data_IF_920259778239
#
_entry.id   IF_920259778239
#
_cell.length_a   1.000
_cell.length_b   1.000
_cell.length_c   1.000
_cell.angle_alpha   90.00
_cell.angle_beta   90.00
_cell.angle_gamma   90.00
#
_symmetry.space_group_name_H-M   'P 1'
#
loop_
_entity.id
_entity.type
_entity.pdbx_description
1 polymer ?
#
# COMPACT_ATOMS: atom_id res chain seq x y z
N UNK A 1 -19.89 -21.58 33.92
CA UNK A 1 -20.08 -20.37 33.85
C UNK A 1 -19.64 -19.80 32.66
N UNK A 2 -20.10 -19.55 31.42
CA UNK A 2 -18.94 -19.15 30.16
C UNK A 2 -18.98 -17.82 30.46
N UNK A 3 -18.14 -16.97 30.63
CA UNK A 3 -18.15 -15.88 30.45
C UNK A 3 -17.39 -15.42 29.36
N UNK A 4 -18.29 -15.67 28.35
CA UNK A 4 -17.94 -15.88 26.67
C UNK A 4 -18.92 -14.58 26.49
N UNK A 5 -19.40 -13.58 27.32
CA UNK A 5 -19.02 -11.84 27.11
C UNK A 5 -18.27 -11.95 25.53
N UNK A 6 -18.28 -12.03 24.40
CA UNK A 6 -19.32 -11.90 22.90
C UNK A 6 -19.71 -10.15 23.31
N UNK A 7 -18.47 -9.64 23.70
CA UNK A 7 -18.24 -8.03 23.30
C UNK A 7 -17.29 -8.67 22.02
N UNK A 8 -17.92 -9.12 21.12
CA UNK A 8 -17.63 -8.96 19.68
C UNK A 8 -17.92 -7.18 19.46
N UNK A 9 -17.55 -6.05 19.99
CA UNK A 9 -18.17 -4.66 20.00
C UNK A 9 -18.32 -5.12 18.49
N UNK A 10 -19.77 -4.46 18.02
CA UNK A 10 -20.15 -4.25 16.85
C UNK A 10 -19.26 -3.28 16.20
N UNK A 11 -18.20 -3.03 15.58
CA UNK A 11 -17.58 -2.25 14.86
C UNK A 11 -18.10 -3.03 13.22
N UNK A 12 -18.50 -2.13 12.22
CA UNK A 12 -18.63 -2.52 11.30
C UNK A 12 -17.23 -2.99 10.83
N UNK A 13 -16.61 -3.99 9.92
CA UNK A 13 -15.22 -4.19 9.84
C UNK A 13 -15.13 -3.31 8.54
N UNK A 14 -14.09 -2.28 8.42
CA UNK A 14 -13.79 -1.25 7.55
C UNK A 14 -12.15 -2.18 6.44
N UNK A 15 -13.32 -2.96 5.52
CA UNK A 15 -12.67 -4.47 5.13
C UNK A 15 -10.85 -4.10 4.63
N UNK A 16 -10.82 -2.43 4.07
CA UNK A 16 -9.55 -2.03 4.29
C UNK A 16 -9.67 -0.28 3.58
N UNK A 17 -9.21 0.67 4.17
CA UNK A 17 -9.79 1.96 3.04
C UNK A 17 -8.99 2.41 2.03
N UNK A 18 -7.69 1.19 1.82
CA UNK A 18 -7.04 1.62 1.28
C UNK A 18 -6.52 0.73 -0.02
N UNK A 19 -7.93 -0.08 -0.29
CA UNK A 19 -7.74 -0.98 -1.46
C UNK A 19 -7.69 -0.41 -2.61
N UNK A 20 -8.40 0.56 -3.45
CA UNK A 20 -7.99 1.09 -4.20
C UNK A 20 -6.76 1.84 -4.52
N UNK A 21 -6.17 2.13 -3.49
CA UNK A 21 -4.80 3.02 -3.74
C UNK A 21 -3.43 1.61 -4.09
N UNK A 22 -4.48 0.48 -2.99
CA UNK A 22 -3.17 -0.50 -3.62
C UNK A 22 -2.97 -1.48 -4.68
N UNK A 23 -4.12 -1.82 -5.24
CA UNK A 23 -4.36 -1.93 -6.52
C UNK A 23 -3.91 -1.07 -7.60
N UNK A 24 -4.51 0.18 -7.18
CA UNK A 24 -4.13 1.29 -8.81
C UNK A 24 -2.80 1.36 -8.70
N UNK A 25 -1.50 1.25 -7.35
CA UNK A 25 -0.09 1.45 -7.53
C UNK A 25 0.58 0.51 -7.74
N UNK A 26 -0.15 -1.17 -7.37
CA UNK A 26 0.72 -2.60 -7.75
C UNK A 26 0.20 -2.55 -9.06
N UNK A 27 -0.50 -2.17 -10.00
CA UNK A 27 -1.13 -2.24 -11.28
C UNK A 27 0.06 -1.63 -11.92
N UNK A 28 0.40 -0.41 -11.30
CA UNK A 28 1.12 0.38 -12.79
C UNK A 28 2.58 0.28 -12.02
N UNK A 29 3.11 -0.02 -10.91
CA UNK A 29 3.84 -0.79 -11.15
C UNK A 29 4.38 -1.85 -11.53
N UNK A 30 3.72 -2.86 -11.76
CA UNK A 30 3.47 -4.07 -12.98
C UNK A 30 3.68 -3.31 -14.23
N UNK A 31 3.41 -2.72 -14.65
CA UNK A 31 3.73 -1.52 -15.69
C UNK A 31 4.37 -1.09 -16.30
N UNK A 32 4.57 -0.41 -15.16
CA UNK A 32 6.11 0.19 -14.56
C UNK A 32 7.42 -0.84 -15.28
N UNK A 33 7.45 -1.97 -14.76
CA UNK A 33 8.32 -3.05 -14.61
C UNK A 33 8.22 -3.62 -16.15
N UNK A 34 6.74 -4.03 -16.42
CA UNK A 34 7.05 -4.26 -17.89
C UNK A 34 7.51 -3.52 -18.77
N UNK A 35 7.49 -2.17 -19.09
CA UNK A 35 7.67 -1.55 -19.32
C UNK A 35 9.35 -1.19 -19.66
N UNK A 36 9.76 -1.07 -18.55
CA UNK A 36 11.72 -0.94 -18.52
C UNK A 36 12.32 -2.58 -18.90
N UNK A 37 11.46 -3.92 -18.43
CA UNK A 37 11.97 -4.63 -19.38
C UNK A 37 12.02 -5.20 -20.89
N UNK A 38 11.20 -4.56 -21.66
CA UNK A 38 10.99 -4.33 -22.95
C UNK A 38 10.18 -5.20 -23.04
N UNK A 39 9.11 -5.58 -22.31
CA UNK A 39 7.54 -6.92 -22.34
C UNK A 39 6.56 -6.14 -23.46
N UNK A 40 6.52 -6.92 -24.54
CA UNK A 40 5.51 -6.80 -25.46
C UNK A 40 3.67 -6.17 -24.66
N UNK A 41 3.63 -5.43 -24.38
CA UNK A 41 2.22 -4.88 -23.92
C UNK A 41 1.31 -4.91 -24.75
N UNK A 42 0.94 -6.18 -25.09
CA UNK A 42 -0.68 -6.08 -25.81
C UNK A 42 -1.31 -5.56 -25.15
N UNK A 43 -1.75 -4.33 -25.24
CA UNK A 43 -3.17 -3.95 -24.56
C UNK A 43 -4.47 -4.24 -25.94
N UNK A 44 -4.86 -5.80 -25.68
CA UNK A 44 -5.80 -6.22 -26.51
C UNK A 44 -7.11 -5.85 -25.61
N UNK A 45 -8.23 -6.05 -25.94
CA UNK A 45 -9.76 -5.64 -25.49
C UNK A 45 -9.91 -6.33 -24.32
N UNK A 46 -9.35 -7.89 -24.26
CA UNK A 46 -9.47 -8.78 -23.23
C UNK A 46 -8.75 -7.83 -21.59
N UNK A 47 -7.87 -7.79 -21.75
CA UNK A 47 -7.28 -7.10 -20.64
C UNK A 47 -7.38 -5.76 -20.43
N UNK A 48 -7.88 -4.64 -21.72
CA UNK A 48 -8.84 -3.49 -20.89
C UNK A 48 -10.39 -4.42 -20.02
N UNK A 49 -10.72 -5.13 -20.30
CA UNK A 49 -12.07 -5.91 -19.42
C UNK A 49 -11.71 -6.34 -18.53
N UNK A 50 -10.44 -7.34 -18.79
CA UNK A 50 -10.32 -7.49 -17.52
C UNK A 50 -9.82 -6.32 -16.01
N UNK A 51 -9.13 -5.31 -16.46
CA UNK A 51 -8.84 -4.76 -15.57
C UNK A 51 -9.86 -3.78 -15.02
N UNK A 52 -10.70 -3.93 -15.72
CA UNK A 52 -12.31 -3.03 -15.64
C UNK A 52 -13.10 -3.97 -14.70
N UNK A 53 -13.04 -5.39 -14.84
CA UNK A 53 -13.43 -5.99 -13.77
C UNK A 53 -12.92 -6.56 -12.79
N UNK A 54 -12.01 -6.52 -12.87
CA UNK A 54 -10.98 -6.14 -11.02
C UNK A 54 -11.18 -4.75 -10.59
N UNK A 55 -10.84 -3.52 -11.16
CA UNK A 55 -11.04 -2.18 -10.67
C UNK A 55 -12.68 -2.08 -10.26
N UNK A 56 -13.46 -2.95 -11.13
CA UNK A 56 -15.21 -3.06 -10.49
C UNK A 56 -15.33 -3.45 -8.92
N UNK A 57 -14.71 -4.83 -8.99
CA UNK A 57 -14.43 -5.60 -7.64
C UNK A 57 -14.38 -4.57 -6.55
N UNK A 58 -13.42 -4.30 -6.69
CA UNK A 58 -12.57 -2.93 -5.57
C UNK A 58 -13.30 -1.65 -5.21
N UNK A 59 -14.22 -1.31 -6.05
CA UNK A 59 -15.34 -0.04 -6.45
C UNK A 59 -16.16 -0.98 -5.52
N UNK A 60 -16.97 -1.64 -5.36
CA UNK A 60 -18.06 -2.26 -4.90
C UNK A 60 -17.36 -2.22 -3.09
N UNK A 61 -16.21 -2.79 -2.97
CA UNK A 61 -15.41 -2.96 -1.75
C UNK A 61 -15.33 -1.34 -0.96
N UNK A 62 -15.28 -0.25 -2.17
CA UNK A 62 -15.07 0.77 -1.46
C UNK A 62 -15.99 1.76 -1.19
N UNK A 63 -17.53 0.97 -1.94
CA UNK A 63 -18.96 1.51 -1.78
C UNK A 63 -19.28 0.70 -0.67
N UNK A 64 -19.00 -0.16 -0.16
CA UNK A 64 -19.32 -1.33 1.02
C UNK A 64 -18.86 -0.42 1.94
N UNK A 65 -17.37 -0.10 1.90
CA UNK A 65 -16.19 0.77 3.44
C UNK A 65 -16.98 1.83 3.28
N UNK A 66 -17.73 2.72 2.61
CA UNK A 66 -18.33 4.10 2.96
C UNK A 66 -19.99 3.82 3.53
N UNK A 67 -20.40 2.60 3.14
CA UNK A 67 -21.85 2.15 4.00
C UNK A 67 -21.65 2.02 5.32
N UNK A 68 -20.58 1.06 5.48
CA UNK A 68 -19.87 0.99 7.02
C UNK A 68 -19.48 1.93 7.54
N UNK A 69 -18.54 3.51 7.08
CA UNK A 69 -18.53 4.38 7.60
C UNK A 69 -19.60 5.26 7.72
N UNK A 70 -21.01 5.13 7.27
CA UNK A 70 -22.17 5.70 7.54
C UNK A 70 -22.92 4.97 8.51
N UNK A 71 -22.70 3.62 8.90
CA UNK A 71 -23.27 2.96 10.29
C UNK A 71 -22.40 2.88 11.38
N UNK A 72 -21.65 3.99 10.97
CA UNK A 72 -20.52 4.26 12.73
C UNK A 72 -21.63 4.22 13.71
N UNK A 73 -21.05 4.79 14.97
CA UNK A 73 -21.50 5.24 15.88
C UNK A 73 -22.38 6.68 15.91
N UNK A 74 -23.67 6.77 15.81
CA UNK A 74 -23.93 8.42 15.81
C UNK A 74 -23.80 9.64 15.97
N UNK A 75 -23.27 9.68 17.42
CA UNK A 75 -21.96 11.05 17.97
C UNK A 75 -21.25 10.77 16.90
N UNK A 76 -20.20 9.99 16.71
CA UNK A 76 -19.48 10.67 15.45
C UNK A 76 -19.78 10.97 14.53
N UNK A 77 -20.49 9.79 14.21
CA UNK A 77 -21.41 10.75 12.50
C UNK A 77 -21.62 11.91 12.58
N UNK A 78 -22.73 12.52 13.70
CA UNK A 78 -23.04 13.67 13.62
C UNK A 78 -21.71 14.77 13.61
N UNK A 79 -20.52 14.55 13.73
CA UNK A 79 -19.55 15.61 13.65
C UNK A 79 -19.72 16.48 12.30
N UNK A 80 -19.81 17.33 12.02
CA UNK A 80 -19.60 18.57 10.65
C UNK A 80 -18.12 17.80 10.42
N UNK A 81 -17.64 17.85 10.43
CA UNK A 81 -16.05 17.60 9.86
C UNK A 81 -16.12 15.73 9.44
N UNK A 82 -16.88 14.93 10.37
CA UNK A 82 -16.96 13.62 9.93
C UNK A 82 -18.26 13.36 8.63
N UNK A 83 -18.86 14.09 8.84
CA UNK A 83 -20.05 14.19 7.40
C UNK A 83 -19.44 14.91 6.73
N UNK A 84 -18.64 15.58 6.36
CA UNK A 84 -18.26 16.37 5.55
C UNK A 84 -16.98 15.58 4.78
N UNK A 85 -16.47 15.00 5.51
CA UNK A 85 -15.20 13.86 4.84
C UNK A 85 -15.94 12.67 4.25
N UNK A 86 -17.06 12.49 4.86
CA UNK A 86 -17.89 11.01 4.35
C UNK A 86 -18.42 11.88 2.73
N UNK A 87 -19.22 13.06 2.45
CA UNK A 87 -19.34 13.19 1.28
C UNK A 87 -18.28 13.75 0.13
N UNK A 88 -17.23 14.13 1.14
CA UNK A 88 -16.24 14.24 0.49
C UNK A 88 -15.45 12.98 -0.80
N UNK A 89 -15.46 11.71 0.27
CA UNK A 89 -15.47 10.16 0.19
C UNK A 89 -15.78 9.64 -1.18
N UNK A 90 -17.15 10.16 -0.88
CA UNK A 90 -18.03 9.49 -1.71
C UNK A 90 -18.28 10.62 -3.26
N UNK A 91 -17.72 11.83 -3.45
CA UNK A 91 -17.26 12.38 -4.62
C UNK A 91 -15.69 11.96 -5.09
N UNK A 92 -14.98 11.55 -3.90
CA UNK A 92 -13.92 10.73 -4.73
C UNK A 92 -13.65 9.46 -5.59
N UNK A 93 -14.95 8.46 -4.74
CA UNK A 93 -15.36 7.70 -5.41
C UNK A 93 -15.88 7.18 -6.96
N UNK A 94 -17.16 9.01 -7.14
CA UNK A 94 -17.75 8.99 -8.38
C UNK A 94 -16.35 9.56 -9.26
N UNK A 95 -15.30 10.25 -8.79
CA UNK A 95 -14.47 10.66 -9.90
C UNK A 95 -13.60 9.68 -9.79
N UNK A 96 -13.13 8.84 -9.39
CA UNK A 96 -12.60 7.58 -9.39
C UNK A 96 -13.30 6.46 -10.44
N UNK A 97 -14.56 6.53 -9.97
CA UNK A 97 -15.54 5.55 -11.44
C UNK A 97 -15.61 6.54 -12.83
N UNK A 98 -15.69 7.65 -12.76
CA UNK A 98 -15.72 8.51 -13.98
C UNK A 98 -14.62 8.35 -14.69
N UNK A 99 -13.82 8.66 -14.28
CA UNK A 99 -11.78 8.33 -15.15
C UNK A 99 -11.55 7.07 -15.19
N UNK A 100 -11.80 6.06 -14.26
CA UNK A 100 -11.73 4.70 -15.03
C UNK A 100 -12.30 3.75 -15.95
N UNK A 101 -13.51 4.38 -16.24
CA UNK A 101 -14.58 4.09 -17.26
C UNK A 101 -14.48 4.90 -18.65
N UNK A 102 -14.29 6.46 -18.24
CA UNK A 102 -13.97 6.85 -19.48
C UNK A 102 -13.08 6.76 -20.56
N UNK A 103 -11.84 6.52 -19.82
CA UNK A 103 -10.60 5.94 -21.18
C UNK A 103 -9.84 4.67 -20.13
N UNK A 104 -10.47 3.82 -20.06
CA UNK A 104 -9.74 2.55 -19.21
C UNK A 104 -8.50 2.46 -19.50
N UNK A 105 -8.05 2.42 -21.12
CA UNK A 105 -6.68 2.55 -21.39
C UNK A 105 -5.52 3.55 -21.53
N UNK A 106 -6.46 4.78 -21.22
CA UNK A 106 -5.75 5.68 -20.71
C UNK A 106 -5.31 5.75 -19.34
N UNK A 107 -6.03 5.40 -18.51
CA UNK A 107 -5.84 5.61 -17.13
C UNK A 107 -5.46 4.25 -16.29
N UNK A 108 -6.06 3.11 -16.56
CA UNK A 108 -5.97 1.95 -16.03
C UNK A 108 -4.62 1.34 -17.01
N UNK A 109 -4.45 1.28 -18.14
CA UNK A 109 -3.12 0.59 -18.98
C UNK A 109 -2.44 1.51 -19.85
N UNK A 110 -2.37 2.81 -18.55
CA UNK A 110 -0.71 4.03 -19.57
C UNK A 110 0.26 3.05 -20.12
N UNK A 111 -0.06 3.16 -21.23
CA UNK A 111 1.56 3.22 -21.94
C UNK A 111 2.44 4.32 -21.59
N UNK A 112 2.38 5.48 -21.61
CA UNK A 112 2.43 6.69 -20.88
C UNK A 112 2.04 7.37 -19.71
N UNK A 113 2.84 7.82 -18.69
CA UNK A 113 1.82 8.48 -17.40
C UNK A 113 1.74 9.36 -18.39
N UNK A 114 0.44 9.88 -18.04
CA UNK A 114 -0.30 10.84 -18.75
C UNK A 114 -0.64 11.92 -17.21
N UNK A 115 -0.93 13.09 -17.53
CA UNK A 115 -1.87 14.28 -15.95
C UNK A 115 -3.37 13.24 -15.75
N UNK A 116 -3.94 12.60 -16.41
CA UNK A 116 -5.01 11.87 -15.39
C UNK A 116 -4.47 10.92 -14.97
N UNK A 117 -3.31 9.90 -15.23
CA UNK A 117 -2.81 9.09 -14.33
C UNK A 117 -2.53 9.62 -13.05
N UNK A 118 -1.39 11.07 -12.76
CA UNK A 118 -1.48 11.71 -11.76
C UNK A 118 -2.79 11.74 -11.25
N UNK A 119 -3.84 12.64 -11.93
CA UNK A 119 -5.02 12.90 -10.99
C UNK A 119 -5.56 11.53 -10.69
N UNK A 120 -5.89 10.38 -10.83
CA UNK A 120 -6.19 9.21 -10.67
C UNK A 120 -5.25 8.89 -9.09
N UNK A 121 -4.78 8.56 -9.37
CA UNK A 121 -3.14 8.37 -8.33
C UNK A 121 -3.73 9.27 -6.95
N UNK A 122 -3.68 10.78 -7.23
CA UNK A 122 -3.87 12.22 -6.34
C UNK A 122 -5.41 11.45 -5.38
N UNK A 123 -6.46 11.45 -6.35
CA UNK A 123 -7.86 10.57 -6.14
C UNK A 123 -7.63 9.52 -5.20
N UNK A 124 -7.13 8.47 -5.68
CA UNK A 124 -6.80 7.19 -4.89
C UNK A 124 -6.39 7.04 -3.67
N UNK A 125 -5.11 8.01 -3.24
CA UNK A 125 -3.98 8.45 -2.16
C UNK A 125 -5.14 9.35 -1.29
N UNK A 126 -5.77 10.47 -2.31
CA UNK A 126 -6.40 10.71 -0.88
C UNK A 126 -7.73 10.42 -0.28
N UNK A 127 -8.30 9.91 -0.89
CA UNK A 127 -9.02 8.48 -0.48
C UNK A 127 -8.47 7.40 0.38
N UNK A 128 -7.49 6.99 0.25
CA UNK A 128 -7.03 6.43 1.14
C UNK A 128 -6.29 7.01 2.69
N UNK A 129 -6.22 7.89 2.73
CA UNK A 129 -6.12 9.13 3.79
C UNK A 129 -6.92 9.31 3.94
N UNK A 130 -8.21 9.48 3.89
CA UNK A 130 -9.58 9.73 4.55
C UNK A 130 -10.14 8.49 4.96
N UNK A 131 -9.85 7.74 4.07
CA UNK A 131 -10.32 6.35 5.20
C UNK A 131 -9.41 5.40 5.79
N UNK A 132 -7.90 5.96 6.26
CA UNK A 132 -7.52 6.16 7.30
C UNK A 132 -7.55 7.21 8.49
N UNK A 133 -8.35 8.20 8.30
CA UNK A 133 -9.33 9.07 9.13
C UNK A 133 -10.77 8.39 9.89
N UNK A 134 -10.86 8.04 9.10
CA UNK A 134 -11.95 6.84 9.49
C UNK A 134 -12.00 6.19 10.16
N UNK A 135 -11.31 4.85 10.04
CA UNK A 135 -10.94 3.73 10.44
C UNK A 135 -10.09 4.42 12.21
N UNK A 136 -9.07 5.08 12.13
CA UNK A 136 -8.83 6.34 13.40
C UNK A 136 -9.71 6.32 14.27
N UNK A 137 -10.61 7.19 13.30
CA UNK A 137 -11.70 8.20 14.57
C UNK A 137 -13.04 7.80 14.81
N UNK A 138 -12.91 6.67 13.89
CA UNK A 138 -14.58 5.27 14.56
C UNK A 138 -14.07 3.78 15.61
N UNK A 139 -12.79 4.30 16.15
CA UNK A 139 -12.09 3.43 16.94
C UNK A 139 -12.94 3.84 18.83
N UNK A 140 -14.06 3.36 19.93
CA UNK A 140 -13.81 3.20 20.58
C UNK A 140 -12.91 3.43 21.48
N UNK A 141 -11.73 2.79 21.27
CA UNK A 141 -10.74 2.92 22.43
C UNK A 141 -9.95 3.57 21.46
N UNK A 142 -8.97 4.71 21.32
CA UNK A 142 -8.09 5.25 20.98
C UNK A 142 -6.95 4.55 20.64
N UNK A 143 -6.29 4.78 19.50
CA UNK A 143 -4.70 3.98 19.37
C UNK A 143 -3.96 4.93 20.01
N UNK A 144 -2.81 4.15 20.93
CA UNK A 144 -1.63 4.91 21.50
C UNK A 144 -1.20 5.74 19.62
N UNK A 145 -0.58 6.72 19.90
CA UNK A 145 0.11 8.16 19.23
C UNK A 145 0.44 7.05 17.98
N UNK A 146 1.39 6.10 18.73
CA UNK A 146 2.58 5.13 18.04
C UNK A 146 2.12 4.06 17.35
N UNK A 147 1.22 3.44 17.64
CA UNK A 147 0.04 2.71 16.67
C UNK A 147 -1.01 2.90 15.69
N UNK A 148 -1.05 4.37 15.91
CA UNK A 148 -1.95 5.11 15.02
C UNK A 148 -0.82 5.07 13.41
N UNK A 149 0.48 5.62 13.98
CA UNK A 149 1.28 5.93 12.90
C UNK A 149 1.59 4.81 11.80
N UNK A 150 1.51 3.16 12.27
CA UNK A 150 1.21 2.22 11.13
C UNK A 150 0.20 2.05 10.08
N UNK A 151 -0.71 2.98 10.64
CA UNK A 151 -1.87 2.62 9.93
C UNK A 151 -1.60 3.46 8.66
N UNK A 152 -0.96 4.88 9.21
CA UNK A 152 -0.91 5.98 7.94
C UNK A 152 0.42 5.06 6.96
N UNK A 153 1.61 4.71 7.86
CA UNK A 153 2.98 4.09 7.36
C UNK A 153 2.69 3.71 5.67
N UNK A 154 1.92 2.52 5.25
CA UNK A 154 1.64 1.53 4.44
C UNK A 154 1.12 2.70 3.06
N UNK A 155 -0.13 3.05 4.02
CA UNK A 155 -0.56 4.28 2.72
C UNK A 155 -0.11 4.94 2.28
N UNK A 156 0.76 6.04 2.97
CA UNK A 156 2.02 6.81 2.48
C UNK A 156 3.02 6.57 1.43
N UNK A 157 3.38 5.48 2.26
CA UNK A 157 4.25 4.78 1.56
C UNK A 157 3.84 4.26 -0.13
N UNK A 158 2.83 3.51 -0.13
CA UNK A 158 1.80 3.54 -1.80
C UNK A 158 1.53 4.92 -2.13
N UNK A 159 1.39 5.53 -1.30
CA UNK A 159 1.03 6.95 -2.34
C UNK A 159 2.45 7.20 -2.54
N UNK A 160 2.87 7.53 -2.76
CA UNK A 160 4.47 8.19 -2.26
C UNK A 160 5.28 6.92 -3.41
N UNK A 161 4.90 6.00 -3.55
CA UNK A 161 5.44 5.03 -4.46
C UNK A 161 4.58 5.37 -6.10
N UNK A 162 3.13 5.12 -5.80
CA UNK A 162 2.14 5.61 -7.50
C UNK A 162 2.66 6.55 -7.51
N UNK A 163 2.99 7.55 -6.71
CA UNK A 163 3.86 9.40 -7.78
C UNK A 163 5.18 9.39 -8.08
N UNK A 164 6.19 8.84 -7.81
CA UNK A 164 7.39 8.42 -8.05
C UNK A 164 7.78 7.72 -8.70
N UNK A 165 7.15 6.02 -8.55
CA UNK A 165 8.15 4.84 -9.65
C UNK A 165 7.92 5.48 -11.06
N UNK A 166 7.10 5.59 -11.40
CA UNK A 166 7.59 5.89 -13.00
C UNK A 166 8.05 7.21 -13.40
N UNK A 167 7.78 8.20 -12.37
CA UNK A 167 8.70 9.61 -13.22
C UNK A 167 10.19 9.08 -12.95
N UNK A 168 10.53 8.79 -11.94
CA UNK A 168 12.26 8.35 -11.54
C UNK A 168 12.03 7.38 -12.72
N UNK A 169 11.91 6.27 -13.52
CA UNK A 169 12.46 5.36 -14.36
C UNK A 169 11.99 5.95 -15.87
N UNK A 170 11.40 6.90 -15.92
CA UNK A 170 10.79 7.06 -17.46
C UNK A 170 11.42 8.67 -18.01
N UNK A 171 11.22 9.52 -16.84
CA UNK A 171 11.55 10.84 -17.35
C UNK A 171 12.83 10.83 -17.70
N UNK A 172 13.27 11.63 -18.47
CA UNK A 172 14.85 11.75 -19.57
C UNK A 172 15.19 13.55 -19.09
N UNK A 173 16.42 13.73 -19.51
CA UNK A 173 17.00 15.00 -19.64
C UNK A 173 17.53 15.56 -18.10
N UNK A 174 16.91 16.94 -18.10
CA UNK A 174 17.34 17.79 -17.11
C UNK A 174 17.05 17.86 -15.99
N UNK A 175 15.45 17.30 -15.77
CA UNK A 175 14.75 17.53 -14.40
C UNK A 175 14.67 15.64 -14.17
N UNK A 176 16.00 14.67 -14.13
CA UNK A 176 16.00 13.31 -13.93
C UNK A 176 16.58 13.33 -12.84
N UNK A 177 17.86 14.28 -12.39
CA UNK A 177 18.09 14.53 -11.06
C UNK A 177 17.49 14.71 -9.91
N UNK A 178 16.59 16.06 -10.29
CA UNK A 178 15.36 16.46 -9.22
C UNK A 178 14.98 15.06 -8.77
N UNK A 179 14.18 14.29 -10.04
CA UNK A 179 13.20 13.11 -9.26
C UNK A 179 14.10 12.52 -8.54
N UNK A 180 15.29 11.98 -9.13
CA UNK A 180 16.52 11.59 -8.29
C UNK A 180 16.14 11.33 -6.68
N UNK A 181 16.72 12.59 -6.49
CA UNK A 181 16.87 13.28 -5.24
C UNK A 181 15.42 13.10 -4.35
N UNK A 182 14.53 13.59 -4.90
CA UNK A 182 12.94 13.24 -4.37
C UNK A 182 12.56 12.17 -3.56
N UNK A 183 13.01 11.09 -4.76
CA UNK A 183 12.82 9.35 -4.85
C UNK A 183 14.01 9.27 -2.94
N UNK A 184 15.29 9.64 -3.16
CA UNK A 184 16.05 9.38 -2.53
C UNK A 184 15.56 9.74 -1.15
N UNK A 185 15.56 11.06 -0.85
CA UNK A 185 14.60 11.64 0.09
C UNK A 185 13.32 10.89 0.75
N UNK A 186 12.73 10.38 -0.12
CA UNK A 186 11.35 9.58 0.33
C UNK A 186 11.79 8.57 1.03
N UNK A 187 13.10 7.74 0.40
CA UNK A 187 13.30 6.42 0.93
C UNK A 187 13.84 6.63 2.27
N UNK A 188 15.01 7.60 2.60
CA UNK A 188 15.54 7.46 3.76
C UNK A 188 14.89 8.31 4.93
N UNK A 189 13.66 8.92 4.48
CA UNK A 189 12.75 9.46 5.32
C UNK A 189 11.69 8.31 6.19
N UNK A 190 11.39 7.47 4.60
CA UNK A 190 10.36 6.49 4.89
C UNK A 190 11.29 5.16 5.78
N UNK A 191 12.79 4.99 5.40
CA UNK A 191 13.04 3.87 6.37
C UNK A 191 13.24 4.56 8.19
N UNK A 192 13.55 6.04 7.76
CA UNK A 192 14.32 6.65 9.10
C UNK A 192 13.01 6.20 10.14
N UNK A 193 11.47 6.92 9.12
CA UNK A 193 10.08 6.47 10.61
C UNK A 193 10.02 4.68 10.28
N UNK A 194 10.27 4.63 9.81
CA UNK A 194 9.93 2.77 10.26
C UNK A 194 11.46 2.42 11.22
N UNK A 195 12.48 3.06 11.42
CA UNK A 195 13.25 2.83 12.13
C UNK A 195 12.88 3.41 13.78
N UNK A 196 12.85 4.51 13.74
CA UNK A 196 12.08 4.98 14.79
C UNK A 196 11.15 4.34 15.62
N UNK A 197 9.99 3.57 14.83
CA UNK A 197 8.94 3.01 15.09
C UNK A 197 8.89 1.54 15.30
N UNK A 198 10.30 0.82 15.10
CA UNK A 198 10.99 -0.66 14.87
C UNK A 198 10.54 -0.87 16.40
N UNK A 199 11.00 -0.33 17.46
CA UNK A 199 10.38 -0.92 18.66
C UNK A 199 8.93 -1.35 19.06
N UNK A 200 8.24 -0.53 18.36
CA UNK A 200 6.31 -0.95 18.44
C UNK A 200 6.08 -1.69 17.55
N UNK A 201 6.83 -2.57 16.10
CA UNK A 201 6.68 -3.50 15.30
C UNK A 201 7.06 -4.73 16.60
N UNK A 202 8.14 -4.95 16.92
CA UNK A 202 8.52 -5.53 17.80
C UNK A 202 7.91 -5.84 19.40
N UNK A 203 7.06 -4.47 20.22
CA UNK A 203 6.19 -4.67 21.41
C UNK A 203 5.70 -5.88 21.45
N UNK A 204 5.09 -5.54 22.82
CA UNK A 204 4.44 -7.17 23.33
C UNK A 204 2.57 -7.02 23.35
N UNK A 205 2.25 -6.50 22.14
CA UNK A 205 0.57 -6.42 22.17
C UNK A 205 -0.05 -8.05 21.94
N UNK A 206 -0.88 -7.93 21.32
CA UNK A 206 -2.10 -9.47 21.09
C UNK A 206 -1.28 -9.83 19.97
N UNK A 207 -1.13 -8.99 18.61
CA UNK A 207 -1.03 -8.96 17.47
C UNK A 207 0.13 -9.70 17.18
N UNK A 208 1.03 -9.06 18.00
CA UNK A 208 2.59 -10.03 17.84
C UNK A 208 2.96 -11.57 18.56
N UNK A 209 1.44 -12.08 18.55
CA UNK A 209 1.34 -12.93 19.56
C UNK A 209 1.06 -14.13 18.38
N UNK A 210 0.65 -13.28 17.07
CA UNK A 210 0.41 -13.74 15.82
C UNK A 210 1.75 -14.54 14.90
N UNK A 211 2.00 -15.52 14.81
CA UNK A 211 3.08 -16.11 13.57
C UNK A 211 2.84 -15.43 12.02
N UNK A 212 2.29 -14.96 11.77
CA UNK A 212 1.94 -14.55 10.61
C UNK A 212 1.91 -13.15 11.09
N UNK A 213 1.78 -12.44 11.95
CA UNK A 213 2.07 -10.99 12.34
C UNK A 213 3.83 -10.95 11.97
N UNK A 214 4.10 -11.96 12.37
CA UNK A 214 6.00 -11.90 12.84
C UNK A 214 6.65 -12.19 11.43
N UNK A 215 5.73 -13.07 10.29
CA UNK A 215 6.00 -13.54 9.43
C UNK A 215 6.00 -12.11 8.23
N UNK A 216 4.58 -11.54 8.65
CA UNK A 216 4.65 -10.20 7.59
C UNK A 216 5.95 -9.38 8.12
N UNK A 217 6.46 -9.18 9.58
CA UNK A 217 7.25 -8.63 9.84
C UNK A 217 8.74 -8.88 9.31
N UNK A 218 9.39 -9.90 8.67
CA UNK A 218 10.28 -10.48 8.31
C UNK A 218 10.31 -10.20 6.80
N UNK A 219 8.55 -10.15 6.17
CA UNK A 219 8.80 -9.72 4.57
C UNK A 219 8.83 -8.67 4.97
N UNK A 220 8.68 -7.78 5.72
CA UNK A 220 8.72 -6.01 6.06
C UNK A 220 10.57 -5.85 5.67
N UNK A 221 10.85 -6.16 6.59
CA UNK A 221 12.28 -6.23 6.70
C UNK A 221 13.23 -6.72 5.80
N UNK A 222 12.71 -7.44 5.02
CA UNK A 222 13.86 -8.00 3.63
C UNK A 222 13.33 -6.69 2.45
N UNK A 223 12.27 -6.42 2.59
CA UNK A 223 11.51 -5.35 1.40
C UNK A 223 12.20 -4.35 1.61
N UNK A 224 12.30 -3.96 2.86
CA UNK A 224 12.97 -2.49 3.61
C UNK A 224 14.62 -2.71 3.42
N UNK A 225 15.42 -3.24 3.40
CA UNK A 225 17.11 -3.71 3.20
C UNK A 225 16.74 -3.79 1.82
N UNK A 226 15.97 -4.45 0.68
CA UNK A 226 16.16 -4.50 -0.49
C UNK A 226 16.29 -3.33 -1.55
N UNK A 227 14.87 -2.34 -0.96
CA UNK A 227 14.67 -1.31 -1.51
C UNK A 227 15.47 -0.23 -0.96
N UNK A 228 16.22 -0.52 0.35
CA UNK A 228 17.83 0.70 0.08
C UNK A 228 18.41 0.18 -0.68
N UNK A 229 18.78 -0.79 -0.97
CA UNK A 229 20.25 -1.65 -2.13
C UNK A 229 19.66 -1.27 -3.16
N UNK A 230 18.61 -2.11 -4.04
CA UNK A 230 18.25 -1.38 -5.31
C UNK A 230 17.75 -0.33 -5.78
N UNK A 231 17.35 0.68 -4.44
CA UNK A 231 16.84 1.62 -4.43
C UNK A 231 17.67 2.83 -4.92
N UNK A 232 18.91 2.33 -3.91
CA UNK A 232 20.21 3.28 -4.39
C UNK A 232 21.24 2.94 -5.99
N UNK A 233 21.23 1.54 -6.26
CA UNK A 233 21.90 1.23 -7.18
C UNK A 233 20.86 1.83 -8.43
N UNK A 234 19.26 2.06 -8.80
CA UNK A 234 18.62 2.37 -9.53
C UNK A 234 18.56 3.84 -9.97
N UNK A 235 18.85 4.78 -8.31
CA UNK A 235 19.21 5.93 -8.39
C UNK A 235 20.61 6.49 -8.96
N UNK A 236 21.72 5.86 -8.28
CA UNK A 236 22.97 6.30 -9.35
C UNK A 236 22.69 5.44 -10.32
N UNK A 237 21.88 4.69 -11.20
CA UNK A 237 21.63 4.34 -12.46
C UNK A 237 21.78 5.20 -13.44
N UNK A 238 19.89 6.14 -12.66
CA UNK A 238 19.30 7.64 -13.27
C UNK A 238 20.50 8.29 -13.62
N UNK A 239 21.30 8.55 -12.68
CA UNK A 239 21.92 9.69 -12.31
C UNK A 239 23.19 9.84 -13.73
N UNK A 240 23.28 8.79 -13.73
CA UNK A 240 24.59 7.82 -14.92
C UNK A 240 23.96 7.79 -15.87
N UNK A 241 22.64 8.12 -16.78
CA UNK A 241 22.09 8.27 -17.82
C UNK A 241 21.97 6.58 -18.39
N UNK A 242 21.62 5.51 -17.67
CA UNK A 242 21.40 4.55 -18.10
C UNK A 242 20.26 4.09 -18.18
N UNK A 243 20.16 3.14 -18.83
CA UNK A 243 19.02 2.42 -19.18
C UNK A 243 18.25 1.78 -17.80
N UNK A 244 17.02 2.15 -17.52
CA UNK A 244 16.42 1.30 -16.51
C UNK A 244 16.91 -0.43 -17.07
N UNK A 245 16.52 -1.26 -15.62
CA UNK A 245 17.08 -2.48 -16.10
C UNK A 245 16.56 -3.31 -14.58
N UNK A 246 16.71 -4.58 -15.05
CA UNK A 246 15.94 -5.42 -14.21
C UNK A 246 16.34 -4.86 -12.29
N UNK A 247 17.71 -4.33 -12.14
CA UNK A 247 17.65 -3.62 -10.78
C UNK A 247 16.68 -2.89 -10.48
N UNK A 248 16.23 -2.10 -11.61
CA UNK A 248 15.20 -1.12 -11.48
C UNK A 248 13.72 -1.91 -11.07
N UNK A 249 13.55 -2.84 -12.13
CA UNK A 249 12.56 -3.25 -11.78
C UNK A 249 12.58 -4.39 -10.32
N UNK A 250 13.18 -4.49 -9.52
CA UNK A 250 13.59 -5.32 -8.11
C UNK A 250 13.61 -4.06 -7.44
N UNK A 251 14.01 -3.04 -7.59
CA UNK A 251 13.42 -2.05 -6.67
C UNK A 251 12.05 -1.86 -6.79
N UNK A 252 11.40 -1.66 -8.01
CA UNK A 252 9.91 -1.47 -7.46
C UNK A 252 8.71 -2.38 -7.17
N UNK A 253 9.40 -3.46 -7.10
CA UNK A 253 9.04 -4.74 -6.56
C UNK A 253 8.87 -4.40 -4.91
N UNK A 254 10.55 -4.40 -4.35
CA UNK A 254 10.77 -4.54 -3.03
C UNK A 254 9.73 -3.02 -2.84
N UNK A 255 9.70 -2.37 -3.12
CA UNK A 255 8.98 -0.96 -2.96
C UNK A 255 7.24 -1.31 -2.32
N UNK A 256 7.34 -2.03 -3.72
CA UNK A 256 5.87 -2.42 -3.23
C UNK A 256 5.06 -3.21 -2.23
N UNK A 257 6.02 -4.49 -1.78
CA UNK A 257 6.19 -5.04 -1.03
C UNK A 257 6.42 -4.73 0.20
N UNK A 258 7.11 -3.89 0.48
CA UNK A 258 7.33 -3.24 1.79
C UNK A 258 6.23 -1.73 2.22
N UNK A 259 5.44 -1.89 0.80
CA UNK A 259 4.08 -0.75 1.03
C UNK A 259 2.77 -1.66 1.89
N UNK A 260 2.72 -2.23 0.88
CA UNK A 260 1.93 -3.89 1.15
C UNK A 260 1.92 -4.30 2.69
N UNK A 261 3.27 -5.03 3.01
CA UNK A 261 3.22 -5.61 4.41
C UNK A 261 3.18 -4.63 5.58
N UNK A 262 3.59 -3.16 5.05
CA UNK A 262 3.21 -1.99 5.64
C UNK A 262 1.67 -2.01 6.15
N UNK A 263 0.94 -2.13 5.43
CA UNK A 263 -0.63 -2.06 4.89
C UNK A 263 -1.16 -3.05 6.14
N UNK A 264 -0.60 -4.41 5.48
CA UNK A 264 -0.71 -5.48 6.72
C UNK A 264 -0.94 -5.62 7.79
N UNK A 265 0.27 -5.19 8.53
CA UNK A 265 0.84 -4.61 9.90
C UNK A 265 -0.20 -3.85 10.34
N UNK A 266 -0.37 -2.46 9.82
CA UNK A 266 -1.28 -1.68 10.18
C UNK A 266 -2.98 -2.39 10.26
N UNK A 267 -3.54 -2.88 9.10
CA UNK A 267 -4.50 -3.25 9.62
C UNK A 267 -4.40 -4.33 10.79
N UNK A 268 -3.83 -5.48 11.03
CA UNK A 268 -3.69 -6.49 11.83
C UNK A 268 -3.87 -5.69 13.47
N UNK A 269 -2.71 -4.43 13.75
CA UNK A 269 -2.62 -3.37 14.64
C UNK A 269 -4.42 -2.30 14.64
N UNK A 270 -5.12 -2.74 13.47
CA UNK A 270 -6.08 -1.93 13.53
C UNK A 270 -7.10 -2.72 14.02
N UNK A 271 -7.39 -3.92 13.79
CA UNK A 271 -8.42 -4.88 14.13
C UNK A 271 -7.65 -5.59 15.36
N UNK A 272 -6.43 -5.25 16.13
CA UNK A 272 -6.20 -6.30 17.07
C UNK A 272 -6.56 -7.41 17.61
N UNK A 273 -6.56 -8.21 16.43
CA UNK A 273 -7.07 -9.51 16.31
C UNK A 273 -6.20 -10.39 16.70
N UNK A 274 -6.26 -11.19 17.90
CA UNK A 274 -5.71 -12.23 18.43
C UNK A 274 -5.36 -13.59 17.13
N UNK A 275 -5.15 -13.31 16.18
CA UNK A 275 -4.68 -14.65 15.32
C UNK A 275 -4.01 -15.27 16.17
N UNK A 276 -4.72 -16.50 16.50
CA UNK A 276 -4.61 -17.48 17.31
C UNK A 276 -4.10 -18.72 16.52
N UNK A 277 -4.06 -18.64 15.57
CA UNK A 277 -2.23 -19.40 14.37
C UNK A 277 -1.56 -19.30 14.43
N UNK A 278 -0.74 -20.43 15.15
CA UNK A 278 0.27 -20.12 15.11
C UNK A 278 1.31 -19.45 16.03
N UNK A 279 0.34 -19.27 17.60
CA UNK A 279 1.10 -19.01 18.86
C UNK A 279 2.36 -18.89 18.99
N UNK A 280 3.10 -17.34 18.70
CA UNK A 280 4.55 -16.99 18.35
C UNK A 280 5.12 -17.16 19.59
N UNK A 281 4.65 -17.73 20.77
CA UNK A 281 5.15 -16.81 21.96
C UNK A 281 5.87 -17.94 21.95
N UNK A 282 7.43 -17.44 22.22
CA UNK A 282 8.68 -18.29 22.25
C UNK A 282 9.02 -18.34 21.14
N UNK A 283 8.63 -18.33 19.77
CA UNK A 283 9.18 -18.66 18.58
C UNK A 283 9.17 -17.43 17.61
N UNK A 284 9.23 -16.24 18.14
CA UNK A 284 8.89 -14.80 17.34
C UNK A 284 10.36 -14.84 16.46
N UNK A 285 10.71 -15.03 16.61
CA UNK A 285 12.33 -14.87 15.64
C UNK A 285 12.30 -16.27 14.59
N UNK A 286 11.64 -17.21 15.08
CA UNK A 286 11.19 -18.43 13.76
C UNK A 286 10.47 -17.50 12.71
N UNK A 287 9.64 -17.44 13.08
CA UNK A 287 8.34 -16.59 11.92
C UNK A 287 9.30 -15.60 11.24
N UNK A 288 10.03 -14.50 11.85
CA UNK A 288 10.55 -13.80 11.41
C UNK A 288 11.08 -14.34 10.35
N UNK A 289 12.23 -15.41 10.74
CA UNK A 289 13.60 -15.43 9.81
C UNK A 289 12.66 -16.28 8.67
N UNK A 290 11.23 -17.36 8.90
CA UNK A 290 10.43 -17.46 8.31
C UNK A 290 9.82 -16.88 7.25
N UNK A 291 9.68 -15.41 7.31
CA UNK A 291 8.92 -14.54 6.51
C UNK A 291 10.19 -13.63 6.07
N UNK A 292 11.00 -13.26 6.22
CA UNK A 292 12.26 -12.94 5.42
C UNK A 292 12.57 -13.83 4.49
N UNK A 293 12.48 -15.41 4.93
CA UNK A 293 13.04 -16.58 3.36
C UNK A 293 11.68 -16.13 2.43
N UNK A 294 10.65 -16.35 2.73
CA UNK A 294 9.28 -16.23 1.96
C UNK A 294 9.93 -15.19 1.26
N UNK A 295 9.78 -13.89 1.89
CA UNK A 295 9.77 -12.31 0.99
C UNK A 295 11.20 -12.45 0.36
N UNK A 296 12.74 -13.18 0.46
CA UNK A 296 13.45 -13.19 -0.64
C UNK A 296 13.39 -14.12 -1.97
N UNK A 297 12.47 -15.53 -1.05
CA UNK A 297 11.88 -16.34 -2.36
C UNK A 297 11.12 -15.68 -3.37
N UNK A 298 10.30 -14.70 -2.96
CA UNK A 298 9.27 -14.29 -3.84
C UNK A 298 10.16 -12.83 -4.81
N UNK A 299 10.61 -12.43 -3.95
CA UNK A 299 11.51 -11.20 -4.64
C UNK A 299 12.69 -12.02 -5.91
N UNK A 300 13.44 -13.07 -5.01
CA UNK A 300 14.15 -13.64 -6.37
C UNK A 300 13.43 -14.38 -7.53
N UNK A 301 12.15 -14.89 -7.56
CA UNK A 301 11.28 -15.07 -8.51
C UNK A 301 10.81 -14.02 -9.14
N UNK A 302 10.27 -13.67 -8.53
CA UNK A 302 9.90 -11.69 -9.09
C UNK A 302 11.23 -11.21 -10.27
N UNK A 303 12.85 -11.23 -9.60
CA UNK A 303 13.35 -11.04 -10.09
C UNK A 303 13.70 -12.34 -11.59
N UNK A 304 13.69 -13.61 -11.44
CA UNK A 304 13.55 -14.13 -12.37
C UNK A 304 12.65 -14.59 -13.54
N UNK A 305 11.36 -13.98 -12.92
CA UNK A 305 10.25 -13.89 -14.44
C UNK A 305 10.64 -12.48 -14.68
N UNK A 306 11.53 -11.38 -14.64
CA UNK A 306 11.50 -10.34 -15.33
C UNK A 306 13.18 -10.59 -15.86
N UNK A 307 13.78 -11.27 -15.69
CA UNK A 307 14.58 -11.65 -16.79
C UNK A 307 14.40 -12.78 -17.89
#
# INVERSE_FOLDING_TARGET
MFHMKQLMKWQPLIIEPVLALTWIVGWLNLMTIYQIVNGPVHVGSQMVESVLIFSGVILIADVYNLILTYQQNPAIVRTSLYRGLSIFQALIIICLLVLSWSHPSVVLLPTTVTVWNLIFILLAGTKGLVGNFFAVTSRYIPFPPKQEFMIWLGTINLFCQGLLCYPLLVIQGGSRWLMAFIVAAVIVVGLWAELIHLPLIFSTGFVQRSGIYQCIVGINLIASVTVLFFGLDTIIFRLMDSKPDLISGAFVTSWLLQGVSQLAMGAMHYYDNDYRYGHAIGRERLYILLGTIVGAIFLLVACFWLA
#
